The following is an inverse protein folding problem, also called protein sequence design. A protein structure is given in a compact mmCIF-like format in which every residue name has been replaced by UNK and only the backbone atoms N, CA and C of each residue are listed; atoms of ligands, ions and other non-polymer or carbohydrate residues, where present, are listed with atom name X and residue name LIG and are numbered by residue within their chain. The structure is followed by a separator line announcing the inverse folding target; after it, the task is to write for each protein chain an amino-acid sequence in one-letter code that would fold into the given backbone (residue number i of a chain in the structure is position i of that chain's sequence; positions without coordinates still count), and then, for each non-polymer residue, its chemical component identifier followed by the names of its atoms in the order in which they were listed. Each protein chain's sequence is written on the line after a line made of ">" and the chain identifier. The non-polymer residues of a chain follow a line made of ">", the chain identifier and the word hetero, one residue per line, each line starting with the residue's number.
data_IF_924749697601
#
_entry.id   IF_924749697601
#
_cell.length_a   1.000
_cell.length_b   1.000
_cell.length_c   1.000
_cell.angle_alpha   90.00
_cell.angle_beta   90.00
_cell.angle_gamma   90.00
#
_symmetry.space_group_name_H-M   'P 1'
#
loop_
_entity.id
_entity.type
_entity.pdbx_description
1 polymer ?
#
# COMPACT_ATOMS: atom_id res chain seq x y z
N UNK A 1 12.07 1.10 50.70
CA UNK A 1 11.07 0.08 49.79
C UNK A 1 11.66 -0.96 49.52
N UNK A 2 10.86 -2.05 49.57
CA UNK A 2 11.80 -3.36 49.00
C UNK A 2 12.52 -3.48 47.70
N UNK A 3 13.80 -3.73 47.55
CA UNK A 3 13.93 -4.06 45.71
C UNK A 3 13.06 -4.52 45.30
N UNK A 4 12.59 -5.75 45.44
CA UNK A 4 11.23 -6.59 44.75
C UNK A 4 9.82 -5.61 44.65
N UNK A 5 10.06 -4.44 45.35
CA UNK A 5 8.26 -3.75 45.03
C UNK A 5 8.71 -2.97 43.72
N UNK A 6 10.28 -2.37 43.60
CA UNK A 6 10.41 -1.84 42.57
C UNK A 6 10.80 -2.71 41.08
N UNK A 7 11.05 -3.59 41.25
CA UNK A 7 11.29 -4.66 39.94
C UNK A 7 9.99 -5.00 39.62
N UNK A 8 8.77 -5.50 40.42
CA UNK A 8 7.59 -5.57 40.16
C UNK A 8 6.80 -4.19 39.41
N UNK A 9 7.27 -3.21 39.82
CA UNK A 9 6.70 -2.19 39.33
C UNK A 9 6.71 -1.70 37.98
N UNK A 10 8.55 -1.77 37.66
CA UNK A 10 8.92 -2.06 36.48
C UNK A 10 8.25 -2.53 35.56
N UNK A 11 8.43 -3.53 35.57
CA UNK A 11 7.50 -4.67 34.92
C UNK A 11 6.25 -4.57 34.66
N UNK A 12 5.43 -4.15 35.40
CA UNK A 12 3.92 -3.90 35.00
C UNK A 12 3.90 -2.32 34.04
N UNK A 13 4.76 -1.21 34.60
CA UNK A 13 4.88 -0.36 33.35
C UNK A 13 5.36 -0.71 31.94
N UNK A 14 5.83 -1.79 31.74
CA UNK A 14 6.43 -2.35 30.61
C UNK A 14 5.42 -3.13 29.67
N UNK A 15 4.59 -3.95 30.69
CA UNK A 15 3.68 -4.72 29.88
C UNK A 15 2.65 -3.91 29.40
N UNK A 16 1.95 -3.19 30.60
CA UNK A 16 1.49 -1.70 30.36
C UNK A 16 1.27 -1.07 29.10
N UNK A 17 2.51 -0.05 28.88
CA UNK A 17 2.83 -0.03 27.39
C UNK A 17 2.66 -0.96 26.74
N UNK A 18 3.46 -1.72 26.64
CA UNK A 18 3.38 -2.87 25.59
C UNK A 18 1.73 -3.43 25.13
N UNK A 19 0.79 -3.32 25.94
CA UNK A 19 -0.63 -3.37 25.73
C UNK A 19 -1.49 -2.10 25.13
N UNK A 20 -1.28 -1.03 25.57
CA UNK A 20 -1.51 0.29 25.19
C UNK A 20 -1.29 0.83 23.48
N UNK A 21 -0.69 -0.10 23.20
CA UNK A 21 -0.26 0.56 21.41
C UNK A 21 -1.04 -0.13 20.87
N UNK A 22 -2.19 0.98 20.81
CA UNK A 22 -3.49 0.22 19.57
C UNK A 22 -2.47 0.02 17.99
N UNK A 23 -3.33 -1.39 18.10
CA UNK A 23 -2.51 -2.06 16.80
C UNK A 23 -2.40 -1.29 15.65
N UNK A 24 -0.93 -0.53 15.82
CA UNK A 24 -0.49 0.25 14.50
C UNK A 24 -0.24 -0.84 13.47
N UNK A 25 -1.31 -1.13 12.81
CA UNK A 25 -1.30 -1.70 11.26
C UNK A 25 -0.53 -0.98 10.75
N UNK A 26 0.92 -1.87 10.63
CA UNK A 26 2.37 -1.19 9.51
C UNK A 26 1.01 -1.19 8.19
N UNK A 27 1.23 -0.16 7.38
CA UNK A 27 1.11 0.51 6.45
C UNK A 27 1.31 -0.22 5.19
N UNK A 28 0.07 -0.51 4.46
CA UNK A 28 0.18 -1.57 3.31
C UNK A 28 0.60 -0.78 2.47
N UNK A 29 2.09 -1.75 1.11
CA UNK A 29 2.07 -1.41 0.02
C UNK A 29 1.72 -2.02 -0.53
N UNK A 30 0.86 -1.50 -1.74
CA UNK A 30 0.22 -2.44 -3.24
C UNK A 30 0.57 -2.07 -4.31
N UNK A 31 1.02 -2.87 -5.22
CA UNK A 31 1.58 -2.48 -6.23
C UNK A 31 0.69 -2.78 -7.04
N UNK A 32 0.07 -2.47 -8.37
CA UNK A 32 -0.85 -3.02 -9.25
C UNK A 32 -0.63 -2.71 -10.84
N UNK A 33 -0.59 -3.46 -12.03
CA UNK A 33 -0.01 -3.85 -12.98
C UNK A 33 -0.92 -2.87 -13.95
N UNK A 34 -2.18 -2.20 -14.03
CA UNK A 34 -2.56 -1.63 -14.68
C UNK A 34 -3.73 -0.67 -14.21
N UNK A 35 -3.88 0.24 -14.79
CA UNK A 35 -4.15 1.55 -13.71
C UNK A 35 -5.51 1.71 -14.50
N UNK A 36 -6.67 1.26 -15.42
CA UNK A 36 -8.08 0.80 -15.33
C UNK A 36 -8.35 0.09 -14.55
N UNK A 37 -7.87 -0.59 -13.15
CA UNK A 37 -8.58 -0.77 -12.29
C UNK A 37 -9.97 -0.06 -11.50
N UNK A 38 -9.83 1.16 -11.93
CA UNK A 38 -10.50 2.08 -11.40
C UNK A 38 -12.14 2.25 -12.21
N UNK A 39 -12.02 2.00 -13.27
CA UNK A 39 -12.91 2.36 -14.43
C UNK A 39 -14.06 1.25 -14.16
N UNK A 40 -14.06 0.35 -13.51
CA UNK A 40 -15.32 -1.15 -13.82
C UNK A 40 -15.81 -0.70 -12.29
N UNK A 41 -15.25 0.70 -11.60
CA UNK A 41 -16.32 0.85 -10.64
C UNK A 41 -17.74 1.86 -10.78
N UNK A 42 -17.56 2.09 -12.02
CA UNK A 42 -18.51 3.21 -12.03
C UNK A 42 -19.23 2.85 -14.10
N UNK A 43 -18.28 2.13 -15.00
CA UNK A 43 -17.99 1.69 -15.92
C UNK A 43 -17.58 2.64 -16.80
N UNK A 44 -16.50 3.45 -16.62
CA UNK A 44 -16.00 4.63 -17.30
C UNK A 44 -15.18 3.79 -18.30
N UNK A 45 -14.98 4.71 -19.46
CA UNK A 45 -13.76 4.34 -20.94
C UNK A 45 -14.51 2.70 -21.23
N UNK A 46 -15.61 2.60 -21.01
CA UNK A 46 -16.28 1.08 -21.52
C UNK A 46 -15.95 0.21 -21.11
N UNK A 47 -15.91 0.60 -19.52
CA UNK A 47 -15.35 -0.93 -18.30
C UNK A 47 -16.89 -1.34 -17.98
N UNK A 48 -16.82 -3.44 -17.97
CA UNK A 48 -18.13 -3.69 -17.72
C UNK A 48 -18.05 -2.92 -16.09
N UNK A 49 -19.09 -2.80 -15.60
CA UNK A 49 -19.58 -2.39 -14.24
C UNK A 49 -19.17 -4.21 -13.09
N UNK A 50 -18.25 -3.73 -12.21
CA UNK A 50 -17.86 -5.06 -11.41
C UNK A 50 -17.71 -4.35 -9.88
N UNK A 51 -18.75 -4.96 -8.98
CA UNK A 51 -19.11 -4.71 -7.78
C UNK A 51 -17.69 -5.17 -6.77
N UNK A 52 -17.19 -5.69 -7.67
CA UNK A 52 -15.70 -6.48 -6.84
C UNK A 52 -14.33 -5.41 -6.91
N UNK A 53 -14.79 -4.61 -7.75
CA UNK A 53 -13.52 -3.30 -7.97
C UNK A 53 -13.98 -2.40 -6.49
N UNK A 54 -15.45 -1.86 -6.36
CA UNK A 54 -15.50 -1.37 -5.50
C UNK A 54 -15.34 -1.69 -4.30
N UNK A 55 -16.00 -2.68 -3.76
CA UNK A 55 -15.25 -3.59 -2.72
C UNK A 55 -14.03 -3.59 -2.06
N UNK A 56 -13.59 -3.69 -2.99
CA UNK A 56 -11.65 -3.94 -3.00
C UNK A 56 -11.15 -2.34 -2.35
N UNK A 57 -11.42 -1.28 -3.59
CA UNK A 57 -11.55 0.27 -3.17
C UNK A 57 -11.57 0.08 -1.64
N UNK A 58 -12.68 -0.27 -1.15
CA UNK A 58 -13.40 -0.05 0.25
C UNK A 58 -12.48 -0.90 1.22
N UNK A 59 -11.97 -2.50 0.48
CA UNK A 59 -11.35 -2.91 1.56
C UNK A 59 -9.82 -2.47 2.34
N UNK A 60 -9.21 -2.18 1.09
CA UNK A 60 -7.55 -1.37 1.25
C UNK A 60 -7.69 0.01 1.82
N UNK A 61 -8.62 0.59 1.24
CA UNK A 61 -9.17 1.97 3.03
C UNK A 61 -9.62 1.32 4.32
N UNK A 62 -10.20 0.82 4.60
CA UNK A 62 -10.32 -0.20 5.68
C UNK A 62 -11.15 0.55 6.47
N UNK A 63 -10.98 1.03 7.93
CA UNK A 63 -11.60 1.78 8.57
C UNK A 63 -10.57 3.72 8.39
N UNK A 64 -9.78 3.65 7.47
CA UNK A 64 -9.53 5.19 7.21
C UNK A 64 -10.59 5.95 6.69
N UNK A 65 -10.17 7.66 6.56
CA UNK A 65 -11.40 8.12 6.07
C UNK A 65 -10.82 9.71 5.28
N UNK A 66 -9.18 9.45 4.83
CA UNK A 66 -8.54 10.40 4.03
C UNK A 66 -8.00 9.83 3.32
N UNK A 67 -8.52 9.89 1.66
CA UNK A 67 -8.09 9.47 0.83
C UNK A 67 -7.30 10.66 -0.35
N UNK A 68 -6.10 10.30 -1.30
CA UNK A 68 -5.17 11.00 -1.73
C UNK A 68 -4.60 10.46 -2.91
N UNK A 69 -5.30 11.30 -4.39
CA UNK A 69 -4.47 10.76 -5.36
C UNK A 69 -4.04 11.40 -6.35
N UNK A 70 -2.93 10.83 -6.77
CA UNK A 70 -1.67 11.57 -7.26
C UNK A 70 -2.08 11.61 -9.19
N UNK A 71 -2.73 12.88 -9.44
CA UNK A 71 -3.55 12.80 -10.89
C UNK A 71 -2.33 13.55 -11.58
N UNK A 72 -1.44 12.65 -12.41
CA UNK A 72 -0.07 13.55 -13.29
C UNK A 72 -0.88 14.05 -14.69
N UNK A 73 -1.69 14.10 -14.80
CA UNK A 73 -3.23 14.75 -15.84
C UNK A 73 -2.58 14.35 -17.18
N UNK A 74 -2.93 12.79 -17.01
CA UNK A 74 -2.73 11.92 -18.45
C UNK A 74 -4.21 11.95 -18.70
N UNK A 75 -4.61 12.10 -19.86
CA UNK A 75 -5.91 12.08 -20.74
C UNK A 75 -6.21 10.75 -21.20
N UNK A 76 -7.61 10.35 -21.41
CA UNK A 76 -8.22 9.14 -21.79
C UNK A 76 -8.89 8.45 -20.46
N UNK A 77 -8.13 7.01 -20.91
CA UNK A 77 -8.32 6.40 -19.99
C UNK A 77 -7.75 6.22 -18.35
N UNK A 78 -6.96 6.69 -18.29
CA UNK A 78 -6.21 6.86 -17.43
C UNK A 78 -6.97 8.18 -16.57
N UNK A 79 -7.64 9.54 -16.77
CA UNK A 79 -8.04 10.20 -16.34
C UNK A 79 -9.08 10.02 -15.87
N UNK A 80 -10.13 8.98 -16.56
CA UNK A 80 -11.28 8.29 -16.37
C UNK A 80 -11.41 7.36 -15.10
N UNK A 81 -10.26 6.26 -15.23
CA UNK A 81 -10.07 5.37 -13.75
C UNK A 81 -10.01 6.74 -12.39
N UNK A 82 -8.76 7.42 -12.54
CA UNK A 82 -8.83 8.36 -11.81
C UNK A 82 -9.85 9.47 -11.45
N UNK A 83 -10.82 9.98 -11.73
CA UNK A 83 -12.15 10.41 -11.56
C UNK A 83 -13.01 9.38 -10.95
N UNK A 84 -13.39 8.00 -11.33
CA UNK A 84 -13.75 7.04 -11.00
C UNK A 84 -13.37 7.21 -9.59
N UNK A 85 -12.10 6.57 -9.22
CA UNK A 85 -12.02 6.03 -8.03
C UNK A 85 -12.06 6.89 -6.47
N UNK A 86 -11.58 8.97 -7.50
CA UNK A 86 -11.83 9.64 -6.44
C UNK A 86 -13.59 10.09 -6.05
N UNK A 87 -13.99 10.06 -7.32
CA UNK A 87 -15.58 10.24 -7.09
C UNK A 87 -16.16 8.71 -6.08
N UNK A 88 -15.80 7.97 -6.15
CA UNK A 88 -15.94 6.65 -5.21
C UNK A 88 -15.58 7.10 -4.00
N UNK A 89 -14.38 7.22 -3.60
CA UNK A 89 -14.04 7.76 -2.33
C UNK A 89 -14.85 8.70 -1.63
N UNK A 90 -15.17 9.67 -2.16
CA UNK A 90 -15.93 11.01 -2.20
C UNK A 90 -17.59 11.00 -2.25
N UNK A 91 -17.97 9.41 -1.87
CA UNK A 91 -19.72 9.00 -2.26
C UNK A 91 -19.70 8.47 -0.83
N UNK A 92 -18.62 7.33 0.21
CA UNK A 92 -18.53 6.77 0.83
C UNK A 92 -18.68 7.86 2.51
N UNK A 93 -19.61 7.57 3.38
CA UNK A 93 -20.06 8.28 4.38
C UNK A 93 -18.90 8.54 5.19
N UNK A 94 -18.20 9.65 5.32
CA UNK A 94 -17.22 10.31 6.55
C UNK A 94 -16.07 9.85 5.80
N UNK A 95 -15.89 9.94 4.65
CA UNK A 95 -14.37 9.59 3.68
C UNK A 95 -14.11 11.15 3.01
N UNK A 96 -13.42 11.47 3.17
CA UNK A 96 -12.92 12.53 2.01
C UNK A 96 -11.84 12.25 1.07
N UNK A 97 -12.11 12.26 -0.04
CA UNK A 97 -11.09 12.10 -1.19
C UNK A 97 -10.40 13.33 -2.01
N UNK A 98 -9.02 13.35 -2.66
CA UNK A 98 -8.68 14.66 -3.12
C UNK A 98 -7.82 14.22 -4.07
N UNK A 99 -7.63 14.77 -5.21
CA UNK A 99 -6.34 14.88 -6.09
C UNK A 99 -5.64 15.78 -6.36
N UNK A 100 -4.13 15.50 -6.54
CA UNK A 100 -3.10 16.31 -6.33
C UNK A 100 -2.12 16.17 -7.24
N UNK A 101 -1.45 17.37 -7.91
CA UNK A 101 -0.40 16.79 -9.09
C UNK A 101 0.81 17.35 -8.24
N UNK A 102 2.42 17.08 -8.89
CA UNK A 102 3.23 17.33 -8.13
C UNK A 102 4.34 16.62 -6.99
N UNK A 103 5.19 17.64 -7.10
CA UNK A 103 6.17 16.90 -5.99
C UNK A 103 5.35 16.09 -4.75
N UNK A 104 5.46 15.32 -4.17
CA UNK A 104 5.01 14.97 -3.08
C UNK A 104 5.88 15.25 -1.69
N UNK A 105 5.29 15.54 -0.96
CA UNK A 105 5.48 16.53 0.07
C UNK A 105 5.11 15.85 1.31
N UNK A 106 6.06 16.00 2.68
CA UNK A 106 5.32 15.26 3.68
C UNK A 106 3.93 15.81 4.75
N UNK A 107 4.21 16.96 3.64
CA UNK A 107 2.55 18.37 3.57
C UNK A 107 1.72 17.22 2.74
N UNK A 108 1.64 17.01 2.20
CA UNK A 108 0.44 16.23 1.41
C UNK A 108 0.33 15.39 1.98
N UNK A 109 0.62 14.03 2.45
CA UNK A 109 0.32 13.24 3.19
C UNK A 109 0.08 12.82 4.90
N UNK A 110 -0.17 14.36 5.56
CA UNK A 110 -0.56 14.63 6.67
C UNK A 110 -1.67 14.26 6.75
N UNK A 111 -2.38 13.05 7.62
CA UNK A 111 -3.62 13.08 8.23
C UNK A 111 -4.29 11.65 7.15
N UNK A 112 -3.81 11.70 5.63
CA UNK A 112 -4.06 10.74 4.83
C UNK A 112 -4.00 9.33 5.37
N UNK A 113 -4.64 8.36 4.96
CA UNK A 113 -4.90 6.93 5.54
C UNK A 113 -4.50 6.43 4.18
N UNK A 114 -4.77 6.62 2.76
CA UNK A 114 -4.73 5.89 1.92
C UNK A 114 -4.26 6.83 0.69
N UNK A 115 -3.09 6.64 0.12
CA UNK A 115 -2.36 7.65 -0.78
C UNK A 115 -2.32 6.13 -2.47
N UNK A 116 -2.65 6.97 -3.17
CA UNK A 116 -2.39 6.35 -4.50
C UNK A 116 -1.29 7.46 -5.46
N UNK A 117 -0.27 6.89 -6.15
CA UNK A 117 0.38 7.43 -7.02
C UNK A 117 0.39 6.25 -8.22
N UNK A 118 -0.20 7.01 -9.15
CA UNK A 118 -0.48 6.45 -10.65
C UNK A 118 -0.12 6.92 -11.99
N UNK A 119 0.92 6.36 -12.39
CA UNK A 119 1.78 6.59 -13.56
C UNK A 119 2.60 7.81 -13.45
N UNK A 120 3.19 7.81 -12.82
CA UNK A 120 4.18 9.26 -12.05
C UNK A 120 5.02 9.50 -13.61
N UNK A 121 4.61 11.05 -13.85
CA UNK A 121 5.17 11.51 -15.05
C UNK A 121 6.81 11.75 -14.62
N UNK A 122 7.25 11.98 -13.69
CA UNK A 122 8.81 12.33 -13.48
C UNK A 122 9.06 11.48 -12.05
N UNK A 123 10.47 11.14 -12.25
CA UNK A 123 11.29 10.21 -11.09
C UNK A 123 11.20 10.51 -10.13
N UNK A 124 10.33 10.36 -8.69
CA UNK A 124 10.66 10.33 -7.68
C UNK A 124 12.14 10.89 -6.68
N UNK A 125 12.44 11.84 -6.02
CA UNK A 125 13.65 12.34 -6.19
C UNK A 125 13.51 11.76 -4.38
N UNK A 126 14.76 11.82 -3.78
CA UNK A 126 14.98 11.33 -2.57
C UNK A 126 14.17 11.91 -1.51
N UNK A 127 13.88 13.36 -1.31
CA UNK A 127 12.28 13.61 -0.23
C UNK A 127 10.95 13.35 -0.55
N UNK A 128 10.82 12.73 -2.19
CA UNK A 128 9.93 11.92 -1.84
C UNK A 128 9.78 10.54 -1.77
N UNK A 129 11.01 9.96 -1.77
CA UNK A 129 11.01 8.42 -1.44
C UNK A 129 11.01 8.33 0.32
N UNK A 130 11.37 9.35 1.05
CA UNK A 130 11.72 9.61 2.50
C UNK A 130 10.25 9.97 2.77
N UNK A 131 9.47 10.99 2.24
CA UNK A 131 7.54 11.31 2.42
C UNK A 131 7.40 9.98 2.43
N UNK A 132 7.58 8.86 1.10
CA UNK A 132 6.31 7.95 1.09
C UNK A 132 6.68 6.67 2.37
N UNK A 133 8.00 6.46 2.03
CA UNK A 133 8.65 5.64 3.49
C UNK A 133 7.79 5.95 4.80
N UNK A 134 8.03 7.05 5.25
CA UNK A 134 7.64 7.84 6.53
C UNK A 134 5.94 7.87 6.53
N UNK A 135 5.37 7.91 5.35
CA UNK A 135 4.22 7.66 5.57
C UNK A 135 3.61 6.46 5.96
N UNK A 136 3.79 5.34 5.31
CA UNK A 136 3.96 3.60 4.79
C UNK A 136 4.21 3.38 6.70
N UNK A 137 5.28 3.90 7.01
CA UNK A 137 6.10 3.34 8.36
C UNK A 137 4.94 4.22 9.48
N UNK A 138 4.31 4.98 9.30
CA UNK A 138 3.38 5.84 9.84
C UNK A 138 1.77 5.17 10.29
N UNK A 139 1.83 4.02 9.11
CA UNK A 139 0.25 3.49 9.07
C UNK A 139 -0.26 3.72 7.84
N UNK A 140 0.30 4.83 6.96
CA UNK A 140 -0.40 4.73 5.94
C UNK A 140 -0.26 3.73 4.71
N UNK A 141 -1.69 3.58 3.67
CA UNK A 141 -1.53 2.43 3.17
C UNK A 141 -0.86 3.54 1.77
N UNK A 142 -0.17 3.03 0.91
CA UNK A 142 0.41 3.73 -0.45
C UNK A 142 -0.05 2.54 -1.11
N UNK A 143 -0.36 2.64 -2.89
CA UNK A 143 -0.92 2.39 -4.17
C UNK A 143 0.23 3.24 -5.00
N UNK A 144 1.18 1.93 -5.52
CA UNK A 144 1.46 2.34 -6.66
C UNK A 144 0.91 1.43 -7.79
N UNK A 145 0.31 2.08 -9.08
CA UNK A 145 -0.29 1.43 -10.55
C UNK A 145 0.24 2.17 -11.35
N UNK A 146 0.75 0.75 -12.09
CA UNK A 146 1.19 1.00 -13.41
C UNK A 146 0.54 0.60 -14.34
N UNK A 147 1.31 0.26 -15.65
CA UNK A 147 0.09 -0.31 -16.60
C UNK A 147 1.13 -1.04 -17.50
N UNK A 148 0.73 -2.02 -18.55
CA UNK A 148 1.17 -2.87 -19.58
C UNK A 148 2.21 -2.30 -19.83
N UNK A 149 3.57 -3.22 -19.80
CA UNK A 149 4.82 -2.17 -20.46
C UNK A 149 4.74 -1.43 -22.03
N UNK A 150 4.05 -1.82 -22.90
CA UNK A 150 3.83 -1.28 -23.92
C UNK A 150 3.24 -0.03 -23.60
N UNK A 151 4.14 1.10 -24.28
CA UNK A 151 3.73 2.35 -23.69
C UNK A 151 3.93 3.02 -22.96
N UNK A 152 3.89 2.81 -21.39
CA UNK A 152 3.97 2.82 -20.17
C UNK A 152 5.49 2.30 -19.25
N UNK A 153 6.47 1.83 -20.26
CA UNK A 153 7.56 1.38 -19.37
C UNK A 153 8.29 2.22 -18.69
N UNK A 154 8.42 3.55 -18.79
CA UNK A 154 8.95 4.67 -18.49
C UNK A 154 8.25 5.05 -16.99
N UNK A 155 7.01 5.30 -17.16
CA UNK A 155 6.36 5.14 -15.47
C UNK A 155 6.39 4.19 -15.18
N UNK A 156 6.55 2.85 -15.17
CA UNK A 156 7.08 1.68 -14.56
C UNK A 156 7.82 1.39 -14.13
N UNK A 157 8.97 2.11 -14.56
CA UNK A 157 10.76 1.97 -14.24
C UNK A 157 10.66 2.88 -13.31
N UNK A 158 9.72 3.98 -13.25
CA UNK A 158 9.33 5.31 -12.66
C UNK A 158 9.36 4.52 -10.61
N UNK A 159 8.35 3.77 -11.24
CA UNK A 159 7.68 2.88 -9.68
C UNK A 159 8.84 2.07 -9.11
N UNK A 160 9.50 1.27 -10.21
CA UNK A 160 10.31 0.41 -9.78
C UNK A 160 11.61 0.77 -9.42
N UNK A 161 11.99 2.24 -9.90
CA UNK A 161 13.09 2.84 -9.20
C UNK A 161 11.98 3.12 -7.35
N UNK A 162 11.46 3.54 -7.43
CA UNK A 162 10.80 4.00 -6.11
C UNK A 162 10.67 2.91 -4.79
N UNK A 163 10.29 1.84 -5.48
CA UNK A 163 9.89 0.23 -4.74
C UNK A 163 11.52 -0.08 -4.37
N UNK A 164 12.55 0.20 -5.28
CA UNK A 164 13.90 -0.58 -5.07
C UNK A 164 14.39 0.57 -3.39
N UNK A 165 14.02 2.13 -3.67
CA UNK A 165 14.82 3.20 -3.08
C UNK A 165 14.10 3.03 -1.68
N UNK A 166 12.35 2.23 -1.47
CA UNK A 166 12.35 1.85 -0.34
C UNK A 166 12.48 0.85 0.27
N UNK A 167 13.03 -0.18 -0.70
CA UNK A 167 13.18 -1.46 0.13
C UNK A 167 12.60 -2.03 0.26
N UNK A 168 11.79 -2.27 -0.95
CA UNK A 168 10.16 -3.30 -1.54
C UNK A 168 10.98 -4.81 -2.06
N UNK A 169 10.41 -5.77 -1.96
CA UNK A 169 10.74 -7.11 -2.83
C UNK A 169 10.08 -6.81 -4.08
N UNK A 170 8.84 -6.01 -4.01
CA UNK A 170 8.15 -5.96 -5.13
C UNK A 170 8.68 -5.02 -6.34
N UNK A 171 8.33 -5.63 -7.62
CA UNK A 171 8.66 -4.48 -8.82
C UNK A 171 7.66 -4.67 -10.25
N UNK A 172 6.93 -3.89 -11.17
CA UNK A 172 6.28 -4.57 -11.96
C UNK A 172 7.28 -4.63 -12.95
N UNK A 173 6.74 -6.23 -13.68
CA UNK A 173 7.62 -6.87 -14.14
C UNK A 173 7.78 -6.48 -15.84
N UNK A 174 7.54 -7.05 -16.81
CA UNK A 174 7.55 -6.38 -18.12
C UNK A 174 6.84 -7.29 -19.16
N UNK A 175 5.82 -8.40 -18.89
CA UNK A 175 4.79 -9.12 -19.78
C UNK A 175 3.79 -8.05 -20.03
N UNK A 176 3.26 -8.20 -21.12
CA UNK A 176 2.01 -7.83 -21.63
C UNK A 176 1.17 -8.88 -21.72
N UNK A 177 0.26 -8.69 -20.26
CA UNK A 177 -0.89 -10.01 -20.40
C UNK A 177 -2.19 -9.32 -20.30
N UNK A 178 -3.17 -10.67 -20.84
CA UNK A 178 -4.30 -9.88 -21.15
C UNK A 178 -4.47 -8.63 -22.20
N UNK A 179 -3.78 -8.93 -23.43
CA UNK A 179 -3.85 -7.68 -24.05
C UNK A 179 -4.75 -7.40 -25.28
N UNK A 180 -6.24 -7.66 -24.35
CA UNK A 180 -7.23 -6.83 -25.09
C UNK A 180 -8.78 -6.41 -24.14
N UNK A 181 -9.74 -6.07 -24.91
CA UNK A 181 -10.25 -5.51 -23.93
C UNK A 181 -10.78 -5.64 -22.46
N UNK A 182 -11.40 -5.41 -21.37
CA UNK A 182 -11.14 -5.14 -20.05
C UNK A 182 -11.68 -7.24 -19.91
N UNK A 183 -10.89 -7.84 -18.64
CA UNK A 183 -10.91 -9.18 -18.57
C UNK A 183 -11.64 -8.63 -16.84
N UNK A 184 -12.33 -10.08 -16.61
CA UNK A 184 -12.97 -10.03 -15.19
C UNK A 184 -12.43 -11.28 -14.57
N UNK A 185 -11.81 -11.37 -13.50
CA UNK A 185 -10.75 -12.56 -13.06
C UNK A 185 -12.04 -13.21 -11.89
N UNK A 186 -11.95 -14.52 -11.43
CA UNK A 186 -11.75 -14.88 -10.67
C UNK A 186 -11.04 -15.55 -9.67
N UNK A 187 -9.57 -15.29 -10.21
CA UNK A 187 -8.42 -15.82 -9.46
C UNK A 187 -8.06 -14.47 -8.79
N UNK A 188 -8.67 -14.98 -7.10
CA UNK A 188 -8.53 -13.51 -6.05
C UNK A 188 -7.87 -14.64 -5.18
N UNK A 189 -6.90 -14.26 -4.65
CA UNK A 189 -6.12 -14.67 -3.23
C UNK A 189 -7.22 -14.42 -2.23
N UNK A 190 -7.08 -15.51 -1.29
CA UNK A 190 -7.74 -15.24 0.19
C UNK A 190 -7.07 -14.24 1.01
N UNK A 191 -7.80 -13.27 1.59
CA UNK A 191 -7.19 -12.39 2.75
C UNK A 191 -7.80 -10.96 3.06
N UNK A 192 -7.78 -10.92 4.07
CA UNK A 192 -8.59 -9.38 4.61
C UNK A 192 -8.76 -8.25 3.36
N UNK A 193 -7.93 -8.14 2.66
CA UNK A 193 -7.74 -6.87 1.48
C UNK A 193 -9.06 -7.29 0.63
N UNK A 194 -9.31 -8.64 0.54
CA UNK A 194 -10.27 -9.55 -0.45
C UNK A 194 -11.51 -9.88 -0.23
N UNK A 195 -11.73 -9.43 1.31
CA UNK A 195 -13.07 -9.57 2.20
C UNK A 195 -14.22 -9.35 0.97
N UNK A 196 -15.26 -10.39 1.19
CA UNK A 196 -16.15 -10.56 0.17
C UNK A 196 -15.98 -10.12 -1.47
N UNK A 197 -14.81 -9.88 -1.86
CA UNK A 197 -14.85 -9.76 -3.77
C UNK A 197 -14.83 -11.03 -4.44
N UNK A 198 -15.42 -11.16 -4.66
CA UNK A 198 -15.98 -12.24 -5.98
C UNK A 198 -15.28 -12.61 -7.26
N UNK A 199 -15.29 -10.97 -7.97
CA UNK A 199 -14.63 -11.20 -9.13
C UNK A 199 -14.02 -9.53 -9.23
N UNK A 200 -13.00 -9.41 -10.14
CA UNK A 200 -12.36 -8.21 -10.29
C UNK A 200 -12.11 -7.54 -11.53
N UNK A 201 -12.37 -6.83 -12.18
CA UNK A 201 -12.15 -6.66 -13.20
C UNK A 201 -10.73 -5.22 -13.31
N UNK A 202 -10.33 -5.42 -14.97
CA UNK A 202 -9.08 -5.33 -15.15
C UNK A 202 -8.91 -4.78 -16.29
N UNK A 203 -7.82 -4.32 -17.14
CA UNK A 203 -7.31 -4.19 -18.48
C UNK A 203 -6.69 -5.15 -19.22
N UNK A 204 -5.92 -4.63 -20.07
CA UNK A 204 -4.43 -4.97 -20.28
C UNK A 204 -3.42 -4.29 -19.28
N UNK A 205 -2.97 -5.47 -18.60
CA UNK A 205 -1.60 -5.86 -17.60
C UNK A 205 -0.78 -5.53 -17.90
N UNK A 206 0.62 -5.38 -16.93
CA UNK A 206 1.31 -6.25 -16.64
C UNK A 206 1.50 -7.01 -15.38
N UNK A 207 2.46 -8.00 -15.48
CA UNK A 207 2.99 -8.51 -14.21
C UNK A 207 3.61 -8.00 -12.68
N UNK A 208 3.01 -8.54 -11.46
CA UNK A 208 3.80 -7.93 -10.59
C UNK A 208 4.73 -9.25 -10.30
N UNK A 209 6.14 -8.94 -9.83
CA UNK A 209 7.02 -9.77 -9.47
C UNK A 209 6.88 -9.68 -8.05
N UNK A 210 6.93 -10.32 -6.90
CA UNK A 210 7.25 -10.24 -5.26
C UNK A 210 6.10 -10.24 -4.19
N UNK A 211 6.62 -9.74 -3.21
CA UNK A 211 4.94 -9.64 -2.43
C UNK A 211 3.96 -10.68 -2.07
N UNK A 212 3.19 -10.52 -1.75
CA UNK A 212 1.63 -11.28 -1.57
C UNK A 212 0.33 -11.06 -2.46
N UNK A 213 0.23 -12.26 -3.52
CA UNK A 213 -0.60 -12.02 -4.75
C UNK A 213 -2.14 -11.65 -3.91
N UNK A 214 -2.68 -10.46 -4.44
CA UNK A 214 -3.99 -10.32 -4.19
C UNK A 214 -4.99 -10.42 -5.29
N UNK A 215 -4.39 -10.81 -6.27
CA UNK A 215 -5.33 -10.90 -7.99
C UNK A 215 -4.25 -11.15 -9.22
N UNK A 216 -4.81 -12.38 -9.87
CA UNK A 216 -4.17 -13.37 -11.20
C UNK A 216 -5.15 -12.97 -11.86
N UNK A 217 -4.32 -12.77 -13.36
CA UNK A 217 -4.90 -12.39 -14.50
C UNK A 217 -5.80 -13.25 -15.02
N UNK A 218 -6.69 -13.42 -16.05
CA UNK A 218 -7.78 -14.85 -16.16
C UNK A 218 -7.25 -15.77 -17.36
N UNK A 219 -5.75 -15.49 -18.08
CA UNK A 219 -5.43 -16.20 -19.26
C UNK A 219 -4.57 -17.24 -18.11
N UNK A 220 -3.50 -16.84 -17.19
CA UNK A 220 -2.78 -17.59 -16.92
C UNK A 220 -2.89 -17.96 -14.93
N UNK A 221 -3.13 -17.01 -14.64
CA UNK A 221 -3.34 -16.80 -12.76
C UNK A 221 -1.83 -15.68 -12.67
N UNK A 222 -1.72 -14.89 -13.47
CA UNK A 222 -0.02 -14.30 -13.35
C UNK A 222 -0.37 -13.30 -12.47
N UNK A 223 0.10 -13.12 -11.22
CA UNK A 223 0.04 -11.97 -10.01
C UNK A 223 -0.02 -10.78 -11.03
N UNK A 224 -1.30 -9.45 -10.99
CA UNK A 224 -0.88 -8.08 -11.39
C UNK A 224 -1.54 -7.25 -10.26
N UNK A 225 -1.63 -7.47 -9.18
CA UNK A 225 -2.09 -6.72 -7.61
C UNK A 225 -1.25 -8.18 -6.96
N UNK A 226 -0.56 -7.49 -6.10
CA UNK A 226 0.42 -7.96 -4.97
C UNK A 226 0.44 -6.65 -4.00
N UNK A 227 0.77 -7.05 -2.92
CA UNK A 227 0.84 -6.23 -1.37
C UNK A 227 1.79 -7.15 -0.55
N UNK A 228 2.50 -5.91 0.14
CA UNK A 228 3.85 -5.94 0.84
C UNK A 228 2.99 -5.07 2.47
N UNK A 229 3.87 -6.08 3.21
CA UNK A 229 3.85 -4.69 4.56
C UNK A 229 5.27 -4.87 5.04
N UNK A 230 5.50 -3.40 4.86
CA UNK A 230 7.18 -3.36 4.91
C UNK A 230 7.11 -3.38 6.50
N UNK A 231 8.37 -4.21 6.82
CA UNK A 231 8.95 -4.97 8.06
C UNK A 231 8.97 -3.45 9.27
N UNK A 232 8.30 -3.90 9.88
CA UNK A 232 8.18 -2.67 11.42
C UNK A 232 9.59 -3.12 11.55
N UNK A 233 10.40 -2.08 11.68
CA UNK A 233 11.75 -2.09 11.97
C UNK A 233 11.88 -2.87 13.30
N UNK A 234 11.78 -4.47 12.52
CA UNK A 234 12.22 -5.30 13.74
C UNK A 234 13.66 -5.48 14.23
N UNK A 235 14.49 -4.98 13.22
CA UNK A 235 15.79 -4.31 13.89
C UNK A 235 15.50 -3.40 15.09
N UNK A 236 14.86 -2.61 15.24
CA UNK A 236 14.59 -1.31 16.46
C UNK A 236 13.74 -2.22 17.48
N UNK A 237 13.02 -3.02 16.93
CA UNK A 237 12.72 -4.48 18.62
C UNK A 237 13.52 -4.97 18.55
N UNK A 238 14.70 -5.24 17.61
CA UNK A 238 15.85 -6.75 18.32
C UNK A 238 16.79 -5.99 18.87
N UNK A 239 17.31 -4.44 18.34
CA UNK A 239 18.38 -4.01 19.05
C UNK A 239 17.33 -3.07 20.77
N UNK A 240 16.19 -3.12 20.84
CA UNK A 240 15.99 -2.56 22.42
C UNK A 240 15.92 -4.05 22.75
N UNK A 241 15.38 -4.78 22.27
CA UNK A 241 15.51 -6.43 23.25
C UNK A 241 17.09 -6.42 23.96
N UNK A 242 18.17 -6.69 23.21
CA UNK A 242 19.26 -6.86 22.85
C UNK A 242 20.10 -6.03 24.22
N UNK A 243 19.39 -4.38 24.21
CA UNK A 243 20.18 -3.70 25.27
C UNK A 243 19.55 -3.48 26.30
N UNK A 244 18.33 -4.22 26.45
CA UNK A 244 17.16 -4.32 27.80
C UNK A 244 18.37 -5.59 28.12
N UNK A 245 18.52 -6.74 27.76
CA UNK A 245 18.94 -7.75 28.11
C UNK A 245 20.36 -7.64 28.36
N UNK A 246 21.30 -6.55 27.65
CA UNK A 246 22.72 -6.02 28.32
C UNK A 246 22.92 -5.70 29.62
N UNK A 247 21.43 -4.13 29.85
CA UNK A 247 21.04 -3.85 31.01
C UNK A 247 20.82 -5.04 32.43
N UNK A 248 20.68 -5.53 31.96
CA UNK A 248 19.62 -6.89 32.85
C UNK A 248 20.86 -7.91 33.37
N UNK A 249 21.92 -8.02 32.36
CA UNK A 249 23.61 -9.23 32.53
C UNK A 249 23.99 -8.41 33.60
N UNK A 250 24.46 -6.90 33.41
CA UNK A 250 25.35 -6.18 33.54
C UNK A 250 24.77 -5.81 35.71
N UNK A 251 23.72 -5.67 35.44
CA UNK A 251 23.25 -5.65 37.19
C UNK A 251 23.20 -7.02 37.91
N UNK A 252 23.39 -7.86 37.31
CA UNK A 252 23.72 -9.49 37.87
C UNK A 252 24.86 -9.33 38.30
N UNK A 253 25.87 -8.98 37.64
CA UNK A 253 27.65 -8.92 37.59
C UNK A 253 27.93 -8.40 38.81
N UNK A 254 27.47 -6.78 39.00
CA UNK A 254 27.91 -5.94 40.02
C UNK A 254 27.31 -6.33 41.36
N UNK A 255 26.40 -7.92 41.25
CA UNK A 255 25.82 -8.38 42.59
C UNK A 255 26.71 -9.63 43.31
N UNK A 256 27.81 -10.14 42.17
CA UNK A 256 28.20 -11.17 42.57
C UNK A 256 29.69 -10.55 43.05
#
# INVERSE_FOLDING_TARGET
>A
MSETKLQRTILVIVLWGLSAVSSARAGGLIVAGDHNIGNPIDGSFTAPVDPGNALWFANILGGGTTVKIQDELYTGSNQASTDSMNTYYSTLPGVTSSLFTGTITPGDLAGVDLFFSILPSDDYDAGEISALSDFLNGGGTLVFIGDNATGFGDENARINAALTAMGSGMQLGGANIDVSQFFTTTNIAPGGLNTGVTSFSYNFTTDVIGGTPLFGTVTDDITFVAYEVPEPAAGVLLACGLVGLACVARRRAIRS
#
